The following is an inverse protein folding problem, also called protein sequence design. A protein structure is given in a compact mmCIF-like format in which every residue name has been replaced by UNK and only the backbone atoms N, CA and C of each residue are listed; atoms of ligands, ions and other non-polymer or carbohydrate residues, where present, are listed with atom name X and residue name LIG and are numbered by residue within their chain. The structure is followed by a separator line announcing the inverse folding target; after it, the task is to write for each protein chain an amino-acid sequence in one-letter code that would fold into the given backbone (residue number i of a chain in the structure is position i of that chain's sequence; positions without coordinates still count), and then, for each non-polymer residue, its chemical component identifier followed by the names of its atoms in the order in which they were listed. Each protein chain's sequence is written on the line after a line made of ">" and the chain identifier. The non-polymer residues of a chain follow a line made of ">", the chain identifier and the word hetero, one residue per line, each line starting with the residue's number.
data_IF_759809847139
#
_entry.id   IF_759809847139
#
_cell.length_a   1.000
_cell.length_b   1.000
_cell.length_c   1.000
_cell.angle_alpha   90.00
_cell.angle_beta   90.00
_cell.angle_gamma   90.00
#
_symmetry.space_group_name_H-M   'P 1'
#
loop_
_entity.id
_entity.type
_entity.pdbx_description
1 polymer ?
#
# COMPACT_ATOMS: atom_id res chain seq x y z
N UNK A 1 -4.28 0.84 24.72
CA UNK A 1 -2.78 0.69 24.53
C UNK A 1 -2.26 0.48 25.63
N UNK A 2 -1.95 -0.87 25.75
CA UNK A 2 -0.97 -1.54 26.79
C UNK A 2 0.42 -0.22 27.18
N UNK A 3 0.91 0.18 28.80
CA UNK A 3 2.13 0.57 28.87
C UNK A 3 2.98 -0.19 28.02
N UNK A 4 3.35 -1.55 28.15
CA UNK A 4 4.28 -2.14 27.45
C UNK A 4 4.57 -2.49 26.25
N UNK A 5 3.23 -2.30 25.78
CA UNK A 5 3.21 -1.90 24.29
C UNK A 5 4.14 -0.66 23.70
N UNK A 6 3.91 0.24 24.68
CA UNK A 6 4.39 1.40 24.10
C UNK A 6 5.92 1.59 24.86
N UNK A 7 6.14 0.81 25.80
CA UNK A 7 7.67 0.78 26.02
C UNK A 7 8.21 -0.12 25.10
N UNK A 8 7.98 -1.23 24.51
CA UNK A 8 8.64 -1.71 23.71
C UNK A 8 8.61 -1.10 22.07
N UNK A 9 7.79 -0.13 21.94
CA UNK A 9 7.80 0.88 20.72
C UNK A 9 8.89 2.03 20.88
N UNK A 10 9.26 2.16 22.15
CA UNK A 10 10.10 3.57 22.34
C UNK A 10 12.11 2.39 22.29
N UNK A 11 11.68 1.63 23.20
CA UNK A 11 13.23 1.38 22.91
C UNK A 11 13.34 0.20 21.91
N UNK A 12 12.64 0.18 21.01
CA UNK A 12 13.35 -1.05 19.83
C UNK A 12 13.91 0.02 19.11
N UNK A 13 15.44 -1.06 18.78
CA UNK A 13 15.71 -0.07 17.61
C UNK A 13 14.86 -0.34 16.18
N UNK A 14 13.92 -0.96 15.75
CA UNK A 14 13.23 -1.02 14.49
C UNK A 14 11.43 -0.99 14.76
N UNK A 15 11.40 0.19 15.24
CA UNK A 15 9.89 0.19 15.84
C UNK A 15 8.76 0.00 14.96
N UNK A 16 9.15 0.40 13.42
CA UNK A 16 8.44 0.15 12.05
C UNK A 16 7.98 -1.34 11.94
N UNK A 17 9.12 -2.55 12.52
CA UNK A 17 8.80 -3.65 12.32
C UNK A 17 7.86 -3.78 13.12
N UNK A 18 8.31 -3.83 14.49
CA UNK A 18 7.39 -3.71 15.49
C UNK A 18 6.00 -3.52 14.85
N UNK A 19 5.48 -2.09 14.18
CA UNK A 19 4.37 -1.75 13.90
C UNK A 19 4.10 -3.01 12.97
N UNK A 20 4.52 -3.13 11.96
CA UNK A 20 4.24 -4.32 11.19
C UNK A 20 3.95 -5.54 11.45
N UNK A 21 4.58 -6.33 12.51
CA UNK A 21 4.34 -7.51 13.61
C UNK A 21 3.17 -7.25 14.02
N UNK A 22 2.61 -5.99 14.84
CA UNK A 22 1.50 -5.79 15.62
C UNK A 22 0.36 -6.16 14.31
N UNK A 23 0.29 -5.51 13.25
CA UNK A 23 -0.55 -5.14 12.67
C UNK A 23 -0.76 -6.43 11.55
N UNK A 24 0.19 -7.07 11.22
CA UNK A 24 0.17 -8.78 10.22
C UNK A 24 -0.24 -10.12 11.53
N UNK A 25 -0.09 -9.69 12.87
CA UNK A 25 0.14 -11.19 13.59
C UNK A 25 -0.85 -10.86 14.75
N UNK A 26 -1.65 -9.70 14.41
CA UNK A 26 -2.68 -9.51 15.49
C UNK A 26 -4.38 -8.89 15.02
N UNK A 27 -4.07 -7.80 13.76
CA UNK A 27 -5.10 -7.14 13.33
C UNK A 27 -5.64 -7.63 12.15
N UNK A 28 -4.57 -7.49 10.89
CA UNK A 28 -4.70 -8.50 9.96
C UNK A 28 -4.16 -9.71 9.62
N UNK A 29 -4.97 -11.05 10.36
CA UNK A 29 -4.58 -12.60 9.95
C UNK A 29 -5.51 -13.28 9.44
N UNK A 30 -5.19 -14.48 8.76
CA UNK A 30 -6.15 -14.95 8.20
C UNK A 30 -6.86 -15.47 9.36
N UNK A 31 -7.09 -15.83 10.06
CA UNK A 31 -8.36 -16.07 11.35
C UNK A 31 -9.42 -15.12 11.43
N UNK A 32 -8.51 -13.61 11.71
CA UNK A 32 -9.51 -12.89 11.50
C UNK A 32 -10.47 -12.80 9.93
N UNK A 33 -9.81 -13.31 8.61
CA UNK A 33 -10.99 -12.83 7.49
C UNK A 33 -11.65 -14.40 7.75
N UNK A 34 -11.35 -15.47 7.87
CA UNK A 34 -11.66 -16.76 8.18
C UNK A 34 -13.08 -16.79 9.07
N UNK A 35 -12.76 -16.13 10.63
CA UNK A 35 -14.24 -15.79 11.33
C UNK A 35 -15.18 -14.78 10.94
N UNK A 36 -14.30 -12.99 10.20
CA UNK A 36 -15.42 -12.38 9.70
C UNK A 36 -15.82 -12.54 8.20
N UNK A 37 -15.33 -13.15 7.33
CA UNK A 37 -15.43 -13.35 5.82
C UNK A 37 -14.89 -12.14 5.49
N UNK A 38 -14.59 -11.43 3.96
CA UNK A 38 -14.02 -10.36 3.43
C UNK A 38 -14.31 -9.50 3.82
N UNK A 39 -15.92 -8.65 4.00
CA UNK A 39 -16.76 -7.11 4.33
C UNK A 39 -16.10 -7.11 6.00
N UNK A 40 -16.15 -8.17 6.61
CA UNK A 40 -16.20 -8.53 8.27
C UNK A 40 -15.08 -7.94 8.48
N UNK A 41 -13.87 -8.85 7.96
CA UNK A 41 -12.77 -8.64 8.07
C UNK A 41 -11.42 -7.15 7.94
N UNK A 42 -12.33 -6.81 6.68
CA UNK A 42 -12.33 -5.12 6.31
C UNK A 42 -12.53 -4.31 7.72
N UNK A 43 -13.88 -4.38 7.74
CA UNK A 43 -14.24 -3.39 8.31
C UNK A 43 -14.03 -3.05 10.11
N UNK A 44 -13.93 -4.69 10.58
CA UNK A 44 -13.36 -4.45 12.07
C UNK A 44 -12.03 -4.36 12.01
N UNK A 45 -11.15 -5.03 11.28
CA UNK A 45 -9.64 -4.83 11.52
C UNK A 45 -9.31 -3.41 10.86
N UNK A 46 -10.40 -2.26 10.24
CA UNK A 46 -9.30 -1.33 9.68
C UNK A 46 -9.79 -0.06 10.89
N UNK A 47 -10.84 -0.45 11.80
CA UNK A 47 -11.53 0.05 13.04
C UNK A 47 -10.19 -0.14 14.22
N UNK A 48 -9.79 -1.41 14.61
CA UNK A 48 -8.54 -1.43 15.32
C UNK A 48 -7.28 -1.15 14.90
N UNK A 49 -6.95 -1.06 13.10
CA UNK A 49 -5.97 -0.13 12.81
C UNK A 49 -6.11 0.93 12.73
N UNK A 50 -7.32 2.01 13.31
CA UNK A 50 -7.11 3.37 13.04
C UNK A 50 -7.22 3.67 14.58
N UNK A 51 -7.81 2.95 15.48
CA UNK A 51 -7.41 2.82 16.83
C UNK A 51 -5.97 2.80 17.46
N UNK A 52 -5.41 1.76 17.11
CA UNK A 52 -3.94 2.01 17.49
C UNK A 52 -2.79 2.78 16.49
N UNK A 53 -3.19 3.21 15.30
CA UNK A 53 -2.04 4.43 14.95
C UNK A 53 -2.59 5.58 16.02
N UNK A 54 -4.21 5.76 16.15
CA UNK A 54 -4.45 6.66 16.72
C UNK A 54 -3.48 6.98 17.95
N UNK A 55 -3.26 5.93 19.02
CA UNK A 55 -3.05 5.75 19.81
C UNK A 55 -1.41 5.88 20.12
N UNK A 56 -0.78 5.51 18.78
CA UNK A 56 0.30 5.50 19.03
C UNK A 56 0.69 7.03 18.58
N UNK A 57 0.10 7.60 17.49
CA UNK A 57 0.26 9.03 17.39
C UNK A 57 -0.05 9.98 18.68
N UNK A 58 -0.80 9.86 19.42
CA UNK A 58 -1.11 10.73 20.56
C UNK A 58 -0.06 9.98 21.82
N UNK A 59 1.05 9.49 21.46
CA UNK A 59 2.29 9.19 22.82
C UNK A 59 3.41 8.78 22.28
N UNK A 60 3.49 8.80 20.93
CA UNK A 60 4.43 8.64 20.12
C UNK A 60 4.84 9.18 18.30
N UNK A 61 4.24 10.08 18.55
CA UNK A 61 4.26 10.42 16.90
C UNK A 61 5.82 11.12 16.45
N UNK A 62 6.95 10.68 16.75
CA UNK A 62 8.28 10.95 16.12
C UNK A 62 8.25 9.49 15.30
N UNK A 63 7.46 8.76 15.48
CA UNK A 63 7.31 7.04 14.57
C UNK A 63 7.29 7.57 13.11
N UNK A 64 6.30 8.74 13.05
CA UNK A 64 6.40 9.06 11.50
C UNK A 64 7.43 9.60 10.51
N UNK A 65 7.96 10.28 11.71
CA UNK A 65 9.55 10.48 11.11
C UNK A 65 9.74 9.38 11.27
N UNK A 66 10.54 8.33 11.83
CA UNK A 66 11.14 7.02 11.48
C UNK A 66 10.87 6.59 10.55
N UNK A 67 9.49 6.32 10.21
CA UNK A 67 8.95 5.74 8.77
C UNK A 67 9.63 6.34 7.75
N UNK A 68 9.27 7.78 7.49
CA UNK A 68 9.91 8.52 6.61
C UNK A 68 11.25 8.43 6.24
N UNK A 69 12.25 8.46 7.22
CA UNK A 69 13.62 8.33 7.18
C UNK A 69 14.16 6.49 6.58
N UNK A 70 13.34 5.77 6.88
CA UNK A 70 13.63 4.49 6.92
C UNK A 70 12.97 4.27 5.43
N UNK A 71 12.07 5.02 4.63
CA UNK A 71 11.56 4.93 3.68
C UNK A 71 12.41 5.81 2.32
N UNK A 72 13.33 6.35 2.65
CA UNK A 72 14.07 7.25 1.84
C UNK A 72 15.30 6.14 1.96
N UNK A 73 15.73 5.10 2.67
CA UNK A 73 16.70 4.33 2.89
C UNK A 73 16.55 2.71 2.53
N UNK A 74 15.22 2.54 2.29
CA UNK A 74 14.03 1.17 1.59
C UNK A 74 15.05 0.83 0.16
N UNK A 75 15.62 -0.09 0.14
CA UNK A 75 16.53 -0.59 -0.66
C UNK A 75 15.91 -2.40 -1.41
N UNK A 76 15.09 -2.90 -0.93
CA UNK A 76 14.24 -4.04 -1.12
C UNK A 76 14.40 -4.46 -2.63
N UNK A 77 13.73 -3.55 -2.96
CA UNK A 77 13.56 -3.48 -4.60
C UNK A 77 14.38 -3.11 -5.54
N UNK A 78 15.23 -1.98 -4.97
CA UNK A 78 16.52 -1.98 -6.05
C UNK A 78 17.54 -3.58 -5.84
N UNK A 79 17.92 -3.76 -4.69
CA UNK A 79 18.17 -5.16 -4.28
C UNK A 79 17.77 -5.93 -5.55
N UNK A 80 16.52 -6.13 -5.72
CA UNK A 80 15.79 -7.45 -5.87
C UNK A 80 16.35 -6.97 -7.65
N UNK A 81 16.24 -5.79 -7.92
CA UNK A 81 15.91 -5.86 -9.59
C UNK A 81 18.31 -5.84 -9.87
N UNK A 82 18.65 -5.66 -9.07
CA UNK A 82 19.89 -5.85 -9.37
C UNK A 82 19.73 -7.53 -9.46
N UNK A 83 19.49 -8.53 -9.14
CA UNK A 83 20.02 -9.84 -9.37
C UNK A 83 19.41 -10.19 -10.77
N UNK A 84 20.29 -11.56 -10.97
CA UNK A 84 20.22 -12.32 -12.39
C UNK A 84 19.04 -12.68 -12.53
N UNK A 85 18.23 -13.24 -11.96
CA UNK A 85 17.04 -13.95 -11.85
C UNK A 85 15.93 -13.16 -11.15
N UNK A 86 14.78 -12.72 -11.69
CA UNK A 86 13.84 -12.45 -10.36
C UNK A 86 11.93 -12.24 -11.15
N UNK A 87 11.18 -12.81 -10.98
CA UNK A 87 9.67 -12.83 -11.32
C UNK A 87 9.11 -11.84 -10.17
N UNK A 88 9.36 -10.41 -10.39
CA UNK A 88 8.49 -9.56 -9.61
C UNK A 88 6.89 -8.91 -10.06
N UNK A 89 6.12 -9.24 -8.67
CA UNK A 89 4.80 -8.38 -8.86
C UNK A 89 4.58 -7.18 -8.01
N UNK A 90 4.12 -6.24 -9.03
CA UNK A 90 3.85 -5.16 -8.10
C UNK A 90 2.34 -5.09 -8.10
N UNK A 91 1.39 -4.97 -7.25
CA UNK A 91 0.28 -4.62 -7.18
C UNK A 91 -0.31 -3.37 -6.92
N UNK A 92 -1.29 -2.26 -7.50
CA UNK A 92 -1.07 -1.29 -7.49
C UNK A 92 -1.96 -0.96 -6.01
N UNK A 93 -1.85 -0.29 -5.28
CA UNK A 93 -2.82 0.20 -4.09
C UNK A 93 -2.81 -1.29 -3.25
N UNK A 94 -2.09 -2.19 -3.11
CA UNK A 94 -2.15 -3.11 -2.04
C UNK A 94 -1.67 -3.38 -1.04
N UNK A 95 -2.29 -3.14 -0.30
CA UNK A 95 -1.91 -3.03 1.34
C UNK A 95 -1.48 -4.42 1.98
N UNK A 96 -1.30 -3.53 3.76
CA UNK A 96 -0.84 -4.98 4.45
C UNK A 96 -1.87 -5.76 4.29
N UNK A 97 -2.94 -5.56 4.64
CA UNK A 97 -4.54 -5.85 4.96
C UNK A 97 -4.89 -7.19 3.98
N UNK A 98 -4.20 -6.63 2.85
CA UNK A 98 -4.39 -7.83 1.47
C UNK A 98 -3.38 -9.18 1.69
N UNK A 99 -1.95 -9.24 2.96
CA UNK A 99 -1.18 -9.77 2.48
C UNK A 99 -1.23 -11.26 3.33
N UNK A 100 -2.56 -11.49 4.18
CA UNK A 100 -2.60 -12.49 4.70
C UNK A 100 -3.16 -13.35 3.85
N UNK A 101 -4.26 -12.99 3.07
CA UNK A 101 -5.43 -13.62 1.94
C UNK A 101 -3.83 -14.29 1.12
N UNK A 102 -3.38 -13.19 0.06
CA UNK A 102 -2.33 -13.77 -0.53
C UNK A 102 -2.21 -14.88 -0.16
N UNK A 103 -1.26 -14.34 1.27
CA UNK A 103 0.16 -15.76 1.67
C UNK A 103 -0.38 -16.89 1.71
N UNK A 104 -1.79 -17.12 1.68
CA UNK A 104 -2.40 -18.53 2.36
C UNK A 104 -2.85 -18.72 0.77
N UNK A 105 -3.14 -17.80 -0.17
CA UNK A 105 -3.65 -17.98 -1.67
C UNK A 105 -2.36 -18.78 -2.20
N UNK A 106 -0.61 -18.51 -2.39
CA UNK A 106 0.13 -18.93 -2.23
C UNK A 106 0.52 -20.31 -1.76
N UNK A 107 0.32 -20.51 -0.45
CA UNK A 107 0.78 -21.59 0.06
C UNK A 107 -0.38 -23.17 -0.39
N UNK A 108 -1.85 -22.78 -0.49
CA UNK A 108 -2.54 -23.57 -1.41
C UNK A 108 -2.20 -23.81 -2.89
N UNK A 109 -1.01 -22.48 -3.32
CA UNK A 109 -0.57 -23.26 -4.92
C UNK A 109 0.75 -23.96 -4.92
N UNK A 110 0.72 -24.45 -3.39
CA UNK A 110 2.33 -25.33 -3.46
C UNK A 110 3.61 -23.92 -3.24
N UNK A 111 3.47 -22.91 -2.77
CA UNK A 111 4.46 -22.54 -2.46
C UNK A 111 4.87 -21.86 -0.94
N UNK A 112 6.00 -21.79 -0.75
CA UNK A 112 6.54 -21.29 1.15
C UNK A 112 6.61 -20.28 0.84
N UNK A 113 5.54 -19.55 1.54
CA UNK A 113 5.88 -17.83 1.60
C UNK A 113 6.79 -17.59 3.32
N UNK A 114 7.93 -16.29 3.06
CA UNK A 114 7.93 -15.44 3.77
C UNK A 114 7.16 -14.26 3.33
N UNK A 115 6.88 -13.69 4.79
CA UNK A 115 6.14 -12.82 4.78
C UNK A 115 6.85 -11.63 5.46
N UNK A 116 7.31 -10.08 4.76
CA UNK A 116 7.99 -8.97 5.30
C UNK A 116 7.23 -8.12 4.55
N UNK A 117 7.47 -6.42 4.98
CA UNK A 117 7.19 -5.56 4.45
C UNK A 117 7.79 -4.53 4.05
N UNK A 118 7.84 -3.76 2.96
CA UNK A 118 8.85 -2.70 2.29
C UNK A 118 8.27 -1.25 2.74
N UNK A 119 8.90 -0.16 2.11
CA UNK A 119 8.23 1.16 2.61
C UNK A 119 8.30 1.82 1.57
N UNK A 120 6.76 2.26 1.14
CA UNK A 120 6.43 2.96 0.14
C UNK A 120 7.31 4.82 -0.21
N UNK A 121 6.85 5.12 -1.59
CA UNK A 121 7.59 6.21 -1.09
C UNK A 121 6.85 7.32 -0.57
N UNK A 122 7.40 8.44 -0.23
CA UNK A 122 6.34 9.55 -0.09
C UNK A 122 6.43 10.77 -0.43
N UNK A 123 5.87 11.09 -0.94
CA UNK A 123 4.25 10.44 -1.03
C UNK A 123 3.74 9.59 -1.42
N UNK A 124 3.09 8.62 -0.91
CA UNK A 124 2.74 7.44 -1.32
C UNK A 124 1.75 7.54 -2.40
N UNK A 125 2.53 7.88 -3.61
CA UNK A 125 1.64 8.05 -4.94
C UNK A 125 2.60 7.26 -5.95
N UNK A 126 1.68 6.64 -7.19
CA UNK A 126 2.31 5.65 -8.06
C UNK A 126 3.33 5.99 -8.85
N UNK A 127 3.19 7.55 -9.45
CA UNK A 127 4.15 7.85 -10.02
C UNK A 127 5.40 8.50 -9.11
N UNK A 128 5.50 8.65 -7.95
CA UNK A 128 6.81 8.75 -7.08
C UNK A 128 7.12 7.76 -7.30
N UNK A 129 6.48 6.73 -6.82
CA UNK A 129 7.29 5.00 -6.64
C UNK A 129 8.08 4.70 -8.18
N UNK A 130 7.39 4.66 -9.39
CA UNK A 130 7.51 4.51 -10.73
C UNK A 130 8.65 5.04 -10.81
N UNK A 131 8.72 6.83 -10.52
CA UNK A 131 10.13 7.50 -10.75
C UNK A 131 11.47 7.35 -9.97
N UNK A 132 10.65 6.84 -8.95
CA UNK A 132 11.89 6.19 -7.99
C UNK A 132 12.42 4.70 -7.93
N UNK A 133 12.20 4.20 -8.33
CA UNK A 133 12.33 2.43 -8.53
C UNK A 133 12.52 2.68 -9.90
N UNK A 134 12.13 2.39 -11.25
CA UNK A 134 12.09 2.32 -12.47
C UNK A 134 12.67 4.01 -13.61
N UNK A 135 12.53 4.89 -12.26
CA UNK A 135 13.00 6.37 -13.54
C UNK A 135 11.81 6.80 -14.96
N UNK A 136 10.70 6.22 -14.53
CA UNK A 136 9.75 6.38 -15.61
C UNK A 136 8.76 7.32 -14.97
N UNK A 137 8.08 8.11 -15.33
CA UNK A 137 6.84 9.36 -14.53
C UNK A 137 5.64 8.18 -14.27
N UNK A 138 5.31 7.06 -15.20
CA UNK A 138 4.19 6.27 -14.81
C UNK A 138 4.22 4.94 -14.98
N UNK A 139 3.46 3.62 -14.83
CA UNK A 139 3.62 2.65 -15.01
C UNK A 139 3.03 2.42 -16.23
N UNK A 140 2.16 2.54 -17.21
CA UNK A 140 2.09 2.65 -18.21
C UNK A 140 3.29 2.94 -19.30
N UNK A 141 3.86 3.91 -18.71
CA UNK A 141 4.87 4.42 -19.80
C UNK A 141 6.32 3.56 -19.95
N UNK A 142 6.14 2.33 -19.49
CA UNK A 142 7.33 1.50 -19.26
C UNK A 142 6.92 0.44 -20.54
N UNK A 143 5.94 0.42 -21.02
CA UNK A 143 5.40 -0.92 -22.08
C UNK A 143 6.18 -0.24 -23.22
N UNK A 144 6.40 -0.98 -24.43
CA UNK A 144 7.35 -1.21 -24.37
C UNK A 144 8.40 -0.33 -25.12
N UNK A 145 9.01 -0.10 -24.27
CA UNK A 145 10.50 0.61 -24.27
C UNK A 145 11.61 -0.32 -24.54
N UNK A 146 12.31 -0.26 -25.77
CA UNK A 146 13.49 -1.06 -25.77
C UNK A 146 15.04 -1.22 -24.91
N UNK A 147 14.73 -0.58 -23.70
CA UNK A 147 15.62 -0.17 -22.94
C UNK A 147 16.12 -0.64 -21.51
N UNK A 148 14.74 -1.87 -21.36
CA UNK A 148 14.86 -2.32 -19.92
C UNK A 148 15.56 -3.54 -20.06
N UNK A 149 16.12 -3.64 -18.84
CA UNK A 149 16.71 -5.77 -18.65
C UNK A 149 16.36 -6.09 -18.09
N UNK A 150 14.34 -5.88 -17.92
CA UNK A 150 13.34 -6.52 -18.04
C UNK A 150 12.42 -7.33 -18.69
N UNK A 151 12.18 -8.03 -18.62
CA UNK A 151 10.54 -8.33 -19.82
C UNK A 151 9.63 -7.83 -18.32
N UNK A 152 8.96 -6.53 -19.17
CA UNK A 152 7.40 -5.75 -18.75
C UNK A 152 6.36 -5.92 -19.00
N UNK A 153 5.37 -5.87 -18.15
CA UNK A 153 3.60 -6.44 -18.17
C UNK A 153 3.18 -5.48 -17.67
N UNK A 154 2.01 -4.75 -18.31
CA UNK A 154 1.22 -4.13 -17.51
C UNK A 154 0.19 -4.50 -17.56
N UNK A 155 -0.85 -5.07 -16.89
CA UNK A 155 -2.01 -5.18 -16.49
C UNK A 155 -2.64 -4.30 -15.81
N UNK A 156 -3.88 -3.65 -17.00
CA UNK A 156 -4.84 -2.81 -17.10
C UNK A 156 -6.19 -3.36 -16.41
N UNK A 157 -6.69 -4.47 -16.76
CA UNK A 157 -8.13 -4.85 -16.36
C UNK A 157 -7.59 -6.53 -16.06
N UNK A 158 -8.68 -7.14 -16.08
CA UNK A 158 -8.58 -8.56 -15.68
C UNK A 158 -9.35 -9.35 -16.78
N UNK A 159 -9.41 -8.63 -17.65
CA UNK A 159 -9.27 -9.18 -19.07
C UNK A 159 -8.63 -9.54 -19.62
N UNK A 160 -7.32 -8.82 -19.37
CA UNK A 160 -5.41 -9.23 -19.78
C UNK A 160 -5.21 -10.58 -19.45
N UNK A 161 -5.98 -11.66 -19.28
CA UNK A 161 -4.67 -12.74 -17.99
C UNK A 161 -4.47 -13.92 -18.77
N UNK A 162 -4.67 -13.41 -20.49
CA UNK A 162 -3.69 -14.69 -21.34
C UNK A 162 -2.60 -14.95 -21.29
N UNK A 163 -2.26 -15.62 -20.46
CA UNK A 163 -0.98 -16.39 -20.31
C UNK A 163 0.21 -16.49 -21.32
N UNK A 164 -0.40 -16.69 -22.68
CA UNK A 164 0.21 -17.09 -23.84
C UNK A 164 0.93 -15.95 -24.32
N UNK A 165 0.88 -14.76 -23.79
CA UNK A 165 1.68 -13.59 -24.23
C UNK A 165 2.92 -13.37 -23.14
N UNK A 166 3.25 -14.00 -22.17
CA UNK A 166 4.13 -13.85 -21.36
C UNK A 166 5.31 -14.73 -21.51
N UNK A 167 6.24 -14.40 -21.29
CA UNK A 167 7.89 -15.21 -21.80
C UNK A 167 8.12 -15.27 -20.17
N UNK A 168 8.64 -17.02 -19.90
CA UNK A 168 9.74 -17.37 -18.98
C UNK A 168 10.91 -16.47 -19.46
N UNK A 169 11.47 -15.48 -18.57
CA UNK A 169 12.67 -14.96 -19.03
C UNK A 169 13.04 -15.07 -17.52
N UNK A 170 14.41 -14.34 -16.71
CA UNK A 170 15.17 -14.68 -16.38
C UNK A 170 14.61 -13.01 -15.19
N UNK A 171 14.69 -11.80 -15.86
CA UNK A 171 14.17 -11.13 -15.10
C UNK A 171 12.31 -10.46 -15.57
N UNK A 172 11.65 -10.69 -15.05
CA UNK A 172 10.57 -10.03 -15.34
C UNK A 172 9.77 -9.58 -14.45
N UNK A 173 8.68 -8.74 -14.62
CA UNK A 173 8.26 -7.39 -13.86
C UNK A 173 6.91 -7.57 -14.12
N UNK A 174 5.66 -7.36 -13.56
CA UNK A 174 4.31 -7.74 -13.58
C UNK A 174 3.81 -6.45 -13.20
N UNK A 175 3.10 -5.33 -13.42
CA UNK A 175 2.56 -4.38 -12.75
C UNK A 175 1.20 -4.42 -13.19
N UNK A 176 -0.13 -4.75 -12.45
CA UNK A 176 -1.30 -5.36 -12.01
C UNK A 176 -1.73 -3.97 -11.22
N UNK A 177 -2.76 -3.26 -11.89
CA UNK A 177 -4.12 -1.78 -11.45
C UNK A 177 -4.22 -2.86 -10.47
N UNK A 178 -4.58 -3.68 -10.21
CA UNK A 178 -5.50 -3.93 -8.75
C UNK A 178 -4.69 -3.77 -7.41
N UNK A 179 -5.82 -3.78 -6.25
CA UNK A 179 -7.13 -3.20 -6.29
C UNK A 179 -7.12 -2.02 -6.84
N UNK A 180 -6.19 -1.06 -6.97
CA UNK A 180 -6.77 0.52 -6.77
C UNK A 180 -7.33 0.90 -7.79
N UNK A 181 -7.41 0.27 -8.88
CA UNK A 181 -8.55 0.66 -10.04
C UNK A 181 -9.64 0.32 -9.40
N UNK A 182 -9.86 -1.00 -9.31
CA UNK A 182 -11.42 -1.28 -8.17
C UNK A 182 -11.94 -0.52 -7.27
N UNK A 183 -10.94 -0.37 -6.55
CA UNK A 183 -11.17 0.75 -5.38
C UNK A 183 -11.70 2.07 -5.81
N UNK A 184 -11.05 2.88 -6.42
CA UNK A 184 -11.55 4.00 -6.80
C UNK A 184 -12.73 4.46 -7.88
N UNK A 185 -13.36 2.64 -7.95
CA UNK A 185 -14.80 3.00 -8.16
C UNK A 185 -14.87 3.34 -9.90
N UNK A 186 -13.49 3.58 -10.82
CA UNK A 186 -14.16 4.50 -12.28
C UNK A 186 -14.16 3.06 -13.12
N UNK A 187 -15.43 2.02 -12.75
CA UNK A 187 -14.98 1.20 -13.97
C UNK A 187 -16.34 1.41 -14.52
N UNK A 188 -15.83 2.01 -16.15
CA UNK A 188 -16.27 2.36 -17.18
C UNK A 188 -18.07 3.05 -17.87
N UNK A 189 -18.48 3.79 -16.66
CA UNK A 189 -20.33 3.64 -16.92
C UNK A 189 -21.02 3.08 -16.22
N UNK A 190 -20.02 2.29 -14.93
CA UNK A 190 -21.19 1.93 -14.29
C UNK A 190 -20.83 2.65 -12.97
N UNK A 191 -22.07 2.82 -12.08
CA UNK A 191 -21.86 3.37 -10.63
C UNK A 191 -22.00 2.58 -9.63
N UNK A 192 -21.42 1.22 -9.89
CA UNK A 192 -21.49 -0.09 -8.96
C UNK A 192 -20.36 0.14 -7.75
N UNK A 193 -20.07 0.65 -6.88
CA UNK A 193 -19.37 0.11 -5.77
C UNK A 193 -19.39 -1.28 -5.55
N UNK A 194 -17.83 -1.48 -5.66
CA UNK A 194 -17.94 -3.39 -5.51
C UNK A 194 -17.45 -3.37 -4.12
N UNK A 195 -17.77 -4.63 -3.98
CA UNK A 195 -17.75 -5.02 -2.25
C UNK A 195 -15.99 -5.53 -1.73
N UNK A 196 -15.66 -5.56 -0.92
CA UNK A 196 -14.19 -5.59 -1.07
C UNK A 196 -13.88 -7.30 -0.98
N UNK A 197 -15.29 -8.50 -0.80
CA UNK A 197 -14.61 -9.59 -1.31
C UNK A 197 -15.17 -9.86 -2.69
N UNK A 198 -15.68 -8.82 -3.38
CA UNK A 198 -15.80 -8.78 -4.90
C UNK A 198 -13.88 -8.31 -5.52
N UNK A 199 -13.65 -7.21 -4.71
CA UNK A 199 -12.45 -6.98 -5.14
C UNK A 199 -10.77 -8.18 -4.78
N UNK A 200 -11.25 -8.66 -3.82
CA UNK A 200 -9.73 -9.55 -2.97
C UNK A 200 -10.53 -10.70 -3.97
N UNK A 201 -11.77 -11.06 -4.25
CA UNK A 201 -11.75 -12.15 -5.24
C UNK A 201 -11.22 -11.97 -6.80
N UNK A 202 -11.29 -10.93 -7.08
CA UNK A 202 -10.78 -10.09 -8.72
C UNK A 202 -9.31 -10.22 -8.57
N UNK A 203 -8.68 -9.65 -7.53
CA UNK A 203 -7.14 -9.83 -7.14
C UNK A 203 -6.58 -10.72 -7.17
N UNK A 204 -7.02 -11.99 -6.54
CA UNK A 204 -6.79 -13.37 -6.45
C UNK A 204 -6.57 -13.63 -7.22
N UNK A 205 -7.60 -13.77 -8.55
CA UNK A 205 -8.03 -14.34 -9.62
C UNK A 205 -6.62 -13.96 -10.36
N UNK A 206 -6.45 -12.72 -10.83
CA UNK A 206 -5.00 -12.18 -11.34
C UNK A 206 -3.84 -12.93 -10.94
N UNK A 207 -3.44 -12.83 -9.22
CA UNK A 207 -3.12 -13.54 -8.94
C UNK A 207 -2.50 -15.00 -9.29
N UNK A 208 -3.62 -15.85 -9.25
CA UNK A 208 -3.87 -17.19 -9.49
C UNK A 208 -3.21 -17.64 -11.27
N UNK A 209 -3.67 -16.78 -11.91
CA UNK A 209 -3.10 -16.35 -13.39
C UNK A 209 -1.78 -16.40 -13.47
N UNK A 210 -0.76 -15.70 -12.41
CA UNK A 210 0.41 -15.14 -12.47
C UNK A 210 0.77 -16.09 -12.05
N UNK A 211 0.61 -17.02 -10.84
CA UNK A 211 1.41 -18.17 -10.55
C UNK A 211 1.55 -19.17 -11.81
N UNK A 212 0.92 -19.31 -12.50
CA UNK A 212 1.24 -20.39 -13.62
C UNK A 212 2.48 -19.82 -14.81
N UNK A 213 2.92 -18.88 -14.52
CA UNK A 213 4.46 -18.71 -14.69
C UNK A 213 5.08 -19.58 -13.63
N UNK A 214 6.21 -20.03 -14.77
CA UNK A 214 6.74 -20.62 -14.06
C UNK A 214 8.85 -20.67 -13.48
N UNK A 215 8.30 -19.65 -12.31
CA UNK A 215 9.30 -18.90 -11.80
C UNK A 215 9.70 -19.74 -10.52
N UNK A 216 11.01 -19.82 -10.08
CA UNK A 216 11.35 -20.42 -8.82
C UNK A 216 11.11 -19.63 -7.70
N UNK A 217 11.02 -18.71 -7.70
CA UNK A 217 11.06 -17.67 -6.22
C UNK A 217 10.30 -16.42 -7.39
N UNK A 218 9.17 -15.84 -6.42
CA UNK A 218 7.89 -14.70 -7.17
C UNK A 218 8.20 -14.21 -5.57
N UNK A 219 8.02 -12.49 -5.92
CA UNK A 219 8.48 -11.67 -5.37
C UNK A 219 6.65 -10.76 -5.51
N UNK A 220 6.03 -10.43 -4.65
CA UNK A 220 5.21 -9.99 -4.05
C UNK A 220 4.91 -8.67 -3.29
N UNK A 221 4.97 -7.46 -4.08
CA UNK A 221 4.80 -5.57 -3.20
C UNK A 221 3.81 -4.64 -3.50
N UNK A 222 3.84 -3.69 -3.61
CA UNK A 222 2.91 -2.86 -3.49
C UNK A 222 3.91 -1.25 -3.96
N UNK A 223 3.33 -0.47 -4.72
CA UNK A 223 4.35 0.70 -5.03
C UNK A 223 3.34 1.71 -3.82
N UNK A 224 2.17 1.64 -3.26
CA UNK A 224 1.64 2.25 -1.71
C UNK A 224 0.92 1.39 -1.56
N UNK A 225 -0.16 1.69 0.01
CA UNK A 225 -0.99 1.06 0.76
C UNK A 225 -2.32 2.45 0.28
N UNK A 226 -3.36 2.27 1.07
CA UNK A 226 -4.77 3.05 1.18
C UNK A 226 -5.05 3.23 2.50
N UNK A 227 -5.63 4.09 2.87
CA UNK A 227 -6.76 4.28 3.96
C UNK A 227 -8.30 4.22 3.66
N UNK A 228 -8.76 3.86 4.23
CA UNK A 228 -10.72 3.72 4.24
C UNK A 228 -11.31 4.57 5.29
N UNK A 229 -12.08 5.94 4.61
CA UNK A 229 -12.45 6.85 5.06
C UNK A 229 -13.95 6.40 5.81
N UNK A 230 -14.07 4.95 6.23
CA UNK A 230 -15.40 4.61 6.39
C UNK A 230 -15.26 5.43 7.93
N UNK A 231 -16.51 4.98 8.49
CA UNK A 231 -17.02 5.88 9.74
C UNK A 231 -16.14 5.08 10.74
N UNK A 232 -15.40 6.50 11.81
CA UNK A 232 -14.92 5.50 12.83
C UNK A 232 -13.11 5.17 12.19
N UNK A 233 -12.95 4.86 11.03
CA UNK A 233 -11.59 4.63 10.25
C UNK A 233 -10.86 6.04 10.04
N UNK A 234 -11.34 7.19 10.05
CA UNK A 234 -10.40 8.48 10.22
C UNK A 234 -10.68 9.16 11.44
N UNK A 235 -9.52 10.58 11.90
CA UNK A 235 -9.56 10.76 12.39
C UNK A 235 -9.99 12.78 12.11
N UNK A 236 -10.97 13.41 13.10
CA UNK A 236 -11.13 14.32 12.73
C UNK A 236 -9.87 15.78 13.02
N UNK A 237 -10.03 16.77 12.34
CA UNK A 237 -8.91 17.75 12.37
C UNK A 237 -9.69 19.23 12.86
N UNK A 238 -9.15 20.10 13.75
CA UNK A 238 -9.94 21.31 14.72
C UNK A 238 -10.44 21.74 12.92
N UNK A 239 -11.42 22.63 13.66
CA UNK A 239 -12.05 23.93 12.14
C UNK A 239 -11.10 24.73 11.71
N UNK A 240 -9.94 24.97 12.20
CA UNK A 240 -8.59 26.06 11.84
C UNK A 240 -7.94 25.33 10.84
N UNK A 241 -7.61 24.10 11.20
CA UNK A 241 -6.51 23.31 10.11
C UNK A 241 -7.03 22.53 9.55
N UNK A 242 -8.29 22.04 9.92
CA UNK A 242 -9.50 21.40 8.71
C UNK A 242 -9.80 22.25 7.01
N UNK A 243 -9.78 23.69 7.66
CA UNK A 243 -10.27 24.85 6.51
C UNK A 243 -8.38 24.88 5.42
N UNK A 244 -7.45 25.07 6.12
CA UNK A 244 -6.12 25.35 5.69
C UNK A 244 -6.08 23.83 4.72
N UNK A 245 -6.34 22.52 5.65
CA UNK A 245 -5.88 21.82 5.00
C UNK A 245 -6.95 20.84 3.56
N UNK A 246 -7.96 21.19 3.86
CA UNK A 246 -8.77 20.97 2.72
C UNK A 246 -8.65 22.12 1.49
N UNK A 247 -8.31 23.36 1.83
CA UNK A 247 -7.96 24.49 1.04
C UNK A 247 -6.72 24.46 -0.18
N UNK A 248 -5.39 23.10 0.72
CA UNK A 248 -4.11 22.77 0.02
C UNK A 248 -4.24 21.63 -0.83
N UNK A 249 -4.50 20.27 0.12
CA UNK A 249 -4.67 18.94 -0.62
C UNK A 249 -6.02 19.08 -1.07
N UNK A 250 -7.20 19.83 -1.41
CA UNK A 250 -8.71 19.24 -2.06
C UNK A 250 -9.12 17.77 -1.42
N UNK A 251 -8.96 16.90 -2.36
CA UNK A 251 -9.64 15.13 -1.73
C UNK A 251 -8.25 14.14 -1.52
N UNK A 252 -6.84 15.25 -2.08
CA UNK A 252 -5.83 14.54 -1.55
C UNK A 252 -4.87 14.45 -0.61
N UNK A 253 -4.37 13.18 -0.21
CA UNK A 253 -3.67 13.25 1.18
C UNK A 253 -2.05 13.88 1.06
N UNK A 254 -1.21 14.38 -0.47
CA UNK A 254 -0.69 15.01 -0.59
C UNK A 254 -0.61 15.88 -1.69
N UNK A 255 0.34 17.27 -1.36
CA UNK A 255 0.04 18.22 -2.41
C UNK A 255 1.56 19.04 -2.35
N UNK A 256 1.69 19.70 -3.77
CA UNK A 256 2.80 20.73 -4.31
C UNK A 256 2.53 21.93 -3.46
N UNK A 257 1.57 22.19 -3.34
CA UNK A 257 0.70 23.74 -3.10
C UNK A 257 1.04 23.91 -1.46
N UNK A 258 1.37 25.66 -1.58
CA UNK A 258 1.39 26.16 -0.37
C UNK A 258 2.16 25.41 0.77
N UNK A 259 3.05 24.94 0.82
CA UNK A 259 3.97 24.22 1.58
C UNK A 259 4.61 25.05 2.71
N UNK A 260 5.36 26.30 2.55
CA UNK A 260 5.18 27.08 3.45
C UNK A 260 4.18 27.44 4.78
N UNK A 261 2.54 27.83 4.27
CA UNK A 261 1.96 27.76 5.30
C UNK A 261 1.52 26.24 6.05
N UNK A 262 1.72 24.93 5.60
CA UNK A 262 1.78 23.55 5.93
C UNK A 262 2.48 23.26 6.75
N UNK A 263 3.77 24.10 6.96
CA UNK A 263 5.13 24.16 7.83
C UNK A 263 4.75 24.21 9.45
N UNK A 264 3.27 25.14 9.70
CA UNK A 264 3.20 25.60 10.68
C UNK A 264 1.99 24.52 11.62
N UNK A 265 2.07 23.55 10.87
CA UNK A 265 1.48 21.89 11.07
C UNK A 265 1.99 21.05 11.11
N UNK A 266 2.77 20.94 12.02
CA UNK A 266 4.01 20.04 12.14
C UNK A 266 3.63 18.46 12.62
N UNK A 267 2.26 18.24 13.11
CA UNK A 267 2.25 17.33 14.15
C UNK A 267 0.75 17.13 12.71
N UNK A 268 0.30 17.10 11.66
CA UNK A 268 -0.57 16.79 11.13
C UNK A 268 0.18 16.96 9.22
N UNK A 269 1.29 17.31 8.73
CA UNK A 269 1.77 17.14 7.40
C UNK A 269 3.03 17.16 8.09
N UNK A 270 3.65 16.33 7.02
CA UNK A 270 5.21 16.08 6.68
C UNK A 270 5.36 16.99 4.95
N UNK A 271 6.07 17.95 5.61
CA UNK A 271 6.78 19.06 4.04
C UNK A 271 7.96 18.41 3.92
N UNK A 272 8.08 18.06 2.88
CA UNK A 272 9.26 17.25 1.91
C UNK A 272 10.05 18.25 0.82
N UNK A 273 10.63 18.45 -0.10
CA UNK A 273 11.16 19.09 -1.04
C UNK A 273 9.86 18.60 -2.28
N UNK A 274 9.55 19.51 -2.35
CA UNK A 274 8.18 19.79 -3.59
C UNK A 274 6.93 19.07 -2.86
N UNK A 275 6.75 18.51 -1.85
CA UNK A 275 5.56 18.26 -1.83
C UNK A 275 5.64 17.99 -0.01
N UNK A 276 3.91 17.93 0.58
CA UNK A 276 3.75 17.87 1.61
C UNK A 276 2.71 16.32 1.83
N UNK A 277 2.85 15.84 2.94
CA UNK A 277 1.68 14.25 3.19
C UNK A 277 1.56 14.58 4.16
N UNK A 278 -0.10 14.50 4.43
CA UNK A 278 -0.63 14.37 5.35
C UNK A 278 -0.23 12.97 6.61
N UNK A 279 -0.02 13.25 7.83
CA UNK A 279 0.69 12.09 8.56
C UNK A 279 -0.64 11.29 9.55
N UNK A 280 -0.54 9.83 9.42
CA UNK A 280 -1.86 9.68 10.08
C UNK A 280 -3.08 9.36 8.88
N UNK A 281 -3.97 9.06 10.37
CA UNK A 281 -5.57 9.05 9.29
C UNK A 281 -6.48 9.94 9.35
N UNK A 282 -5.79 11.50 9.47
CA UNK A 282 -6.81 12.13 9.35
C UNK A 282 -7.18 12.83 7.82
N UNK A 283 -8.75 13.12 8.22
CA UNK A 283 -9.18 13.32 7.29
C UNK A 283 -10.50 14.89 7.34
N UNK A 284 -10.70 14.80 6.65
CA UNK A 284 -11.65 16.23 6.39
C UNK A 284 -13.30 16.42 5.00
N UNK A 285 -14.26 16.55 5.42
CA UNK A 285 -15.05 16.32 4.56
C UNK A 285 -14.56 17.50 3.26
N UNK A 286 -14.96 16.94 2.25
CA UNK A 286 -14.33 17.81 1.25
C UNK A 286 -15.93 17.46 -0.02
N UNK A 287 -16.31 17.98 -0.49
CA UNK A 287 -17.80 18.30 -1.01
C UNK A 287 -17.30 17.50 -2.36
N UNK A 288 -18.31 16.40 -2.65
CA UNK A 288 -18.22 16.03 -4.42
C UNK A 288 -16.71 14.95 -3.90
N UNK A 289 -16.59 14.23 -3.38
CA UNK A 289 -15.45 13.11 -2.88
C UNK A 289 -16.28 12.00 -3.45
N UNK A 290 -16.12 11.42 -4.43
CA UNK A 290 -16.20 9.75 -4.56
C UNK A 290 -15.84 8.70 -4.30
N UNK A 291 -14.77 8.66 -3.53
CA UNK A 291 -14.08 7.47 -3.08
C UNK A 291 -13.67 7.68 -1.85
N UNK A 292 -14.58 6.63 -0.77
CA UNK A 292 -14.37 5.96 0.31
C UNK A 292 -12.91 5.93 0.72
N UNK A 293 -11.71 5.53 0.11
CA UNK A 293 -10.62 5.13 -0.02
C UNK A 293 -9.88 6.14 -0.62
N UNK A 294 -8.35 6.44 0.21
CA UNK A 294 -7.42 7.68 -0.27
C UNK A 294 -6.07 7.15 -0.67
N UNK A 295 -5.46 7.45 -1.17
CA UNK A 295 -3.51 7.56 -0.60
C UNK A 295 -2.80 8.71 -0.75
N UNK A 296 -1.61 8.52 -0.45
CA UNK A 296 -0.72 9.86 -0.60
C UNK A 296 -0.10 10.72 0.66
N UNK A 297 -1.08 9.85 1.66
CA UNK A 297 -0.29 10.16 2.61
C UNK A 297 0.65 9.53 3.37
N UNK A 298 1.41 9.82 4.77
CA UNK A 298 2.07 8.75 5.51
C UNK A 298 1.28 7.89 6.95
N UNK A 299 -0.16 7.34 6.19
CA UNK A 299 -0.18 6.53 7.57
C UNK A 299 0.14 5.15 7.42
N UNK A 300 0.12 4.05 8.82
CA UNK A 300 0.99 2.73 8.52
C UNK A 300 -0.03 1.79 7.31
N UNK A 301 -1.05 2.08 6.69
CA UNK A 301 -1.81 1.63 6.11
C UNK A 301 -1.62 2.15 4.97
N UNK A 302 -0.79 2.82 4.26
CA UNK A 302 -0.23 3.61 3.22
C UNK A 302 1.29 3.33 2.99
N UNK A 303 1.95 3.42 3.78
CA UNK A 303 2.91 3.14 4.10
C UNK A 303 4.07 2.05 3.97
N UNK A 304 3.60 1.54 4.92
CA UNK A 304 4.43 -0.05 4.98
C UNK A 304 2.96 -1.86 4.16
N UNK A 305 3.70 -1.29 3.30
CA UNK A 305 3.19 -2.18 1.94
C UNK A 305 3.40 -3.62 2.37
N UNK A 306 3.02 -4.73 1.76
CA UNK A 306 3.64 -6.34 1.49
C UNK A 306 4.92 -6.36 1.03
N UNK A 307 5.71 -7.38 1.51
CA UNK A 307 6.72 -7.56 0.94
C UNK A 307 6.80 -9.22 0.55
N UNK A 308 6.24 -9.79 -0.10
CA UNK A 308 6.12 -11.60 0.13
C UNK A 308 7.33 -12.44 -1.20
N UNK A 309 7.91 -13.02 -0.11
CA UNK A 309 9.06 -14.17 -1.04
C UNK A 309 8.23 -15.50 -0.80
N UNK A 310 7.73 -15.77 -2.40
CA UNK A 310 7.16 -17.09 -2.66
C UNK A 310 8.06 -18.19 -3.44
N UNK A 311 8.35 -19.46 -2.88
CA UNK A 311 9.19 -20.22 -3.41
C UNK A 311 8.39 -21.74 -3.77
N UNK A 312 8.62 -22.06 -4.87
CA UNK A 312 8.00 -23.62 -5.09
C UNK A 312 8.22 -24.74 -3.79
N UNK A 313 7.27 -25.18 -3.53
CA UNK A 313 8.00 -26.47 -2.50
C UNK A 313 8.58 -27.32 -3.45
#
# INVERSE_FOLDING_TARGET
>A
MSVELLHRLIETEDSVHLIWEILTQTIWTYEQYLEHGADGYFAVCEQKTSEIERNINAVYFEIYERIFEQSLKEQKLKQLLNQDTYCLIIFDGLSLREAPVIANTLAEAGYRVNQSYALAQIPSETEIFTQYVFGFDSPSQMEPKSNLDFQYYFIPDDSNTEMSFWRNTDKQVFWVRFPDVLLHGKNKGKTQILSYQEILQRTLTILKSLLKINAKEIVITSDHGYINLAPGCFWDLPGSEQKLIGKKFGWGRSTSTGLSELESLPNRVKVIPGYASILGRYAWPTKGQASALNHGGLSFMEVIVPYLKARKT
#
